data_IF_702331248145
#
_entry.id   IF_702331248145
#
_cell.length_a   1.000
_cell.length_b   1.000
_cell.length_c   1.000
_cell.angle_alpha   90.00
_cell.angle_beta   90.00
_cell.angle_gamma   90.00
#
_symmetry.space_group_name_H-M   'P 1'
#
loop_
_entity.id
_entity.type
_entity.pdbx_description
1 polymer ?
#
# COMPACT_ATOMS: atom_id res chain seq x y z
N UNK A 1 16.00 2.15 3.93
CA UNK A 1 14.46 2.12 3.27
C UNK A 1 13.88 1.62 3.20
N UNK A 2 12.66 2.56 3.46
CA UNK A 2 11.16 2.08 3.65
C UNK A 2 10.13 1.32 2.31
N UNK A 3 9.31 0.11 2.81
CA UNK A 3 9.10 -0.48 1.06
C UNK A 3 7.55 -0.95 1.55
N UNK A 4 7.34 -0.67 0.48
CA UNK A 4 5.70 -1.13 0.49
C UNK A 4 5.20 -1.98 -0.92
N UNK A 5 4.38 -3.37 -0.41
CA UNK A 5 3.93 -3.58 -1.17
C UNK A 5 2.11 -3.48 -1.24
N UNK A 6 1.57 -3.63 -2.33
CA UNK A 6 0.32 -3.24 -2.82
C UNK A 6 -0.50 -4.50 -3.57
N UNK A 7 -1.20 -4.98 -3.22
CA UNK A 7 -1.89 -6.53 -3.46
C UNK A 7 -3.53 -5.70 -3.74
N UNK A 8 -3.63 -6.00 -4.91
CA UNK A 8 -5.21 -5.51 -5.15
C UNK A 8 -5.26 -6.58 -7.05
N UNK A 9 -6.55 -6.07 -7.27
CA UNK A 9 -7.09 -6.57 -8.69
C UNK A 9 -6.51 -5.31 -9.70
N UNK A 10 -6.51 -5.38 -10.70
CA UNK A 10 -6.69 -4.46 -11.95
C UNK A 10 -7.79 -3.59 -11.78
N UNK A 11 -7.62 -2.51 -11.75
CA UNK A 11 -8.75 -1.66 -11.86
C UNK A 11 -9.44 -1.19 -10.60
N UNK A 12 -8.48 -1.53 -9.35
CA UNK A 12 -8.75 -1.22 -8.01
C UNK A 12 -7.99 0.12 -7.51
N UNK A 13 -6.70 1.04 -8.31
CA UNK A 13 -6.05 1.99 -8.05
C UNK A 13 -5.06 1.20 -7.00
N UNK A 14 -4.42 0.01 -6.89
CA UNK A 14 -3.31 0.01 -6.29
C UNK A 14 -1.56 0.65 -7.15
N UNK A 15 -1.60 0.95 -8.34
CA UNK A 15 -0.38 1.90 -9.00
C UNK A 15 -0.57 3.00 -8.63
N UNK A 16 -1.79 3.35 -9.01
CA UNK A 16 -2.44 5.06 -8.43
C UNK A 16 -1.96 5.42 -6.94
N UNK A 17 -2.41 4.70 -5.76
CA UNK A 17 -1.97 5.10 -4.54
C UNK A 17 -0.64 5.13 -4.51
N UNK A 18 0.04 3.58 -5.00
CA UNK A 18 1.67 3.56 -5.14
C UNK A 18 2.31 4.88 -5.42
N UNK A 19 1.82 5.45 -6.67
CA UNK A 19 2.58 6.70 -6.96
C UNK A 19 1.86 7.45 -5.80
N UNK A 20 1.05 8.01 -5.73
CA UNK A 20 0.58 9.25 -4.53
C UNK A 20 1.26 9.01 -3.61
N UNK A 21 1.44 7.75 -2.74
CA UNK A 21 2.47 7.70 -1.73
C UNK A 21 3.99 8.44 -1.84
N UNK A 22 4.21 7.66 -3.09
CA UNK A 22 5.85 7.86 -3.47
C UNK A 22 5.80 9.57 -3.97
N UNK A 23 4.87 10.25 -4.58
CA UNK A 23 4.98 11.79 -5.13
C UNK A 23 5.23 12.54 -3.51
N UNK A 24 3.99 12.28 -2.84
CA UNK A 24 4.14 12.70 -1.39
C UNK A 24 5.00 12.67 -0.51
N UNK A 25 5.64 11.40 -0.87
CA UNK A 25 7.00 11.31 0.16
C UNK A 25 8.40 12.24 -0.60
N UNK A 26 8.55 12.73 -1.60
CA UNK A 26 9.29 13.20 -2.29
C UNK A 26 9.13 14.50 -2.16
N UNK A 27 8.02 14.93 -1.50
CA UNK A 27 7.63 16.57 -1.68
C UNK A 27 8.13 17.54 -0.37
N UNK A 28 8.51 15.62 0.84
CA UNK A 28 8.95 16.23 1.71
C UNK A 28 10.54 16.26 1.84
N UNK A 29 10.83 17.12 2.42
CA UNK A 29 12.84 17.75 2.71
C UNK A 29 13.39 16.12 2.73
N UNK A 30 14.44 16.37 1.57
CA UNK A 30 15.34 14.73 1.90
C UNK A 30 14.51 13.76 1.82
N UNK A 31 13.36 13.22 0.74
CA UNK A 31 12.98 12.33 0.62
C UNK A 31 12.92 11.82 -0.69
N UNK A 32 13.41 10.86 -1.11
CA UNK A 32 13.49 9.84 -2.85
C UNK A 32 12.47 9.11 -2.70
N UNK A 33 12.16 8.67 -3.88
CA UNK A 33 10.70 7.87 -3.80
C UNK A 33 10.97 7.06 -5.05
N UNK A 34 10.58 5.54 -5.02
CA UNK A 34 10.52 4.99 -6.25
C UNK A 34 9.01 4.35 -6.46
N UNK A 35 8.20 4.43 -7.34
CA UNK A 35 7.02 3.71 -7.35
C UNK A 35 6.65 2.77 -8.59
N UNK A 36 6.26 1.74 -8.69
CA UNK A 36 6.23 1.16 -10.40
C UNK A 36 5.60 -0.50 -9.87
N UNK A 37 4.69 -0.73 -11.15
CA UNK A 37 3.50 -2.21 -10.72
C UNK A 37 4.11 -2.91 -11.06
N UNK A 38 3.70 -4.49 -11.03
CA UNK A 38 5.00 -5.50 -11.65
C UNK A 38 4.22 -5.47 -12.93
N UNK A 39 5.16 -5.77 -13.47
CA UNK A 39 5.14 -6.01 -15.28
C UNK A 39 4.87 -6.99 -15.30
N UNK A 40 3.63 -6.98 -16.47
CA UNK A 40 3.19 -8.06 -17.29
C UNK A 40 1.67 -7.47 -17.48
N UNK A 41 0.79 -7.60 -18.88
CA UNK A 41 -0.19 -7.63 -19.00
C UNK A 41 -1.35 -7.49 -17.89
N UNK A 42 -2.03 -5.82 -17.88
CA UNK A 42 -2.73 -5.26 -16.99
C UNK A 42 -4.23 -5.90 -17.40
N UNK A 43 -4.79 -6.59 -16.72
CA UNK A 43 -6.48 -7.01 -17.09
C UNK A 43 -6.96 -6.52 -15.73
N UNK A 44 -8.02 -5.88 -16.34
CA UNK A 44 -9.18 -5.87 -15.33
C UNK A 44 -9.66 -7.07 -14.40
N UNK A 45 -9.50 -6.95 -13.03
CA UNK A 45 -9.99 -8.13 -12.27
C UNK A 45 -8.97 -8.73 -11.76
N UNK A 46 -8.12 -8.93 -12.92
CA UNK A 46 -6.80 -9.85 -12.14
C UNK A 46 -6.24 -9.39 -10.97
N UNK A 47 -5.34 -10.37 -10.12
CA UNK A 47 -4.62 -10.00 -9.23
C UNK A 47 -2.95 -9.34 -10.18
N UNK A 48 -3.00 -8.13 -9.45
CA UNK A 48 -1.86 -7.11 -9.65
C UNK A 48 -1.00 -6.69 -8.21
N UNK A 49 0.33 -6.49 -8.66
CA UNK A 49 0.99 -5.80 -7.72
C UNK A 49 1.21 -4.70 -8.01
N UNK A 50 1.84 -3.18 -6.99
CA UNK A 50 2.34 -2.23 -6.94
C UNK A 50 3.57 -2.02 -5.69
N UNK A 51 4.52 -1.43 -6.14
CA UNK A 51 5.23 -1.30 -4.98
C UNK A 51 5.85 0.16 -4.67
N UNK A 52 6.08 0.46 -4.06
CA UNK A 52 6.59 2.06 -3.22
C UNK A 52 7.97 1.80 -2.65
N UNK A 53 8.88 2.13 -2.96
CA UNK A 53 10.22 2.80 -2.03
C UNK A 53 10.10 3.90 -1.71
N UNK A 54 10.74 4.33 -0.41
CA UNK A 54 11.30 5.56 0.16
C UNK A 54 12.55 5.52 1.00
N UNK A 55 13.50 6.35 0.73
CA UNK A 55 14.33 6.45 1.28
C UNK A 55 15.13 8.02 1.26
N UNK A 56 16.07 8.17 1.92
CA UNK A 56 16.81 9.64 2.59
C UNK A 56 17.63 9.64 1.72
N UNK A 57 18.32 8.70 0.55
CA UNK A 57 19.19 8.61 -0.56
C UNK A 57 18.60 8.60 -1.68
N UNK A 58 19.29 8.54 -3.34
CA UNK A 58 18.55 8.29 -3.87
C UNK A 58 18.62 6.40 -4.32
N UNK A 59 17.44 6.18 -5.14
CA UNK A 59 17.32 4.74 -5.08
C UNK A 59 17.61 4.30 -6.18
N UNK A 60 18.57 3.34 -6.32
CA UNK A 60 19.10 2.77 -7.83
C UNK A 60 18.29 1.32 -7.86
N UNK A 61 17.86 1.35 -6.61
CA UNK A 61 17.49 -0.34 -6.79
C UNK A 61 15.90 -0.58 -7.24
N UNK A 62 15.66 -1.24 -8.49
CA UNK A 62 14.56 -1.41 -8.95
C UNK A 62 13.89 -2.45 -9.09
N UNK A 63 14.32 -3.37 -7.97
CA UNK A 63 13.72 -4.98 -8.17
C UNK A 63 12.55 -4.84 -7.21
N UNK A 64 11.77 -5.89 -7.58
CA UNK A 64 10.84 -6.40 -7.08
C UNK A 64 10.73 -5.90 -5.40
N UNK A 65 9.63 -5.61 -4.68
CA UNK A 65 9.95 -5.77 -3.08
C UNK A 65 9.34 -7.43 -2.56
N UNK A 66 10.21 -7.79 -1.69
CA UNK A 66 9.75 -9.10 -1.44
C UNK A 66 9.79 -9.25 -0.15
N UNK A 67 9.89 -7.90 0.99
CA UNK A 67 9.62 -8.32 2.59
C UNK A 67 9.72 -6.22 2.66
N UNK A 68 8.33 -6.03 2.98
CA UNK A 68 8.23 -4.85 3.19
C UNK A 68 7.60 -4.32 4.54
N UNK A 69 8.15 -3.41 5.00
CA UNK A 69 7.26 -2.63 6.45
C UNK A 69 6.10 -2.43 6.17
N UNK A 70 5.29 -2.51 4.96
CA UNK A 70 3.88 -2.25 5.12
C UNK A 70 3.30 -2.78 3.73
N UNK A 71 2.73 -4.09 4.21
CA UNK A 71 1.58 -5.01 3.17
C UNK A 71 0.42 -4.66 2.51
N UNK A 72 -0.51 -4.18 1.83
CA UNK A 72 -1.66 -3.90 2.00
C UNK A 72 -2.27 -4.43 1.03
N UNK A 73 -3.50 -4.55 1.22
CA UNK A 73 -4.68 -5.45 0.60
C UNK A 73 -5.53 -4.42 0.36
N UNK A 74 -5.62 -3.80 -0.74
CA UNK A 74 -7.14 -3.62 -1.44
C UNK A 74 -8.40 -4.31 -1.41
N UNK A 75 -7.86 -5.62 -1.41
CA UNK A 75 -9.16 -7.47 -1.71
C UNK A 75 -8.67 -8.28 -1.01
N UNK A 76 -9.48 -8.66 0.23
CA UNK A 76 -9.09 -9.44 0.93
C UNK A 76 -9.21 -11.15 0.71
N UNK A 77 -9.68 -10.90 -0.46
CA UNK A 77 -9.69 -12.17 -1.41
C UNK A 77 -8.25 -12.65 -1.88
N UNK A 78 -7.40 -11.70 -2.07
CA UNK A 78 -6.03 -11.96 -2.33
C UNK A 78 -4.82 -12.66 -1.42
N UNK A 79 -5.43 -12.57 -0.07
CA UNK A 79 -4.87 -12.53 0.78
C UNK A 79 -5.15 -14.51 0.60
N UNK A 80 -3.12 -15.05 1.00
CA UNK A 80 -2.91 -16.44 0.86
C UNK A 80 -2.14 -16.77 1.62
N UNK A 81 -1.98 -18.30 2.11
CA UNK A 81 -1.21 -18.69 3.24
C UNK A 81 0.08 -18.25 2.72
N UNK A 82 0.87 -18.05 3.65
CA UNK A 82 2.24 -18.07 3.97
C UNK A 82 2.27 -15.52 3.27
N UNK A 83 1.23 -15.18 3.35
CA UNK A 83 1.40 -14.11 3.54
C UNK A 83 2.23 -13.04 4.80
N UNK A 84 2.79 -13.93 5.98
CA UNK A 84 3.71 -13.27 6.46
C UNK A 84 5.22 -13.22 6.11
N UNK A 85 5.47 -14.26 5.13
CA UNK A 85 6.74 -13.97 4.28
C UNK A 85 6.81 -12.39 3.40
N UNK A 86 6.04 -11.88 3.32
CA UNK A 86 6.26 -10.50 2.81
C UNK A 86 6.09 -9.43 3.46
N UNK A 87 6.46 -9.78 4.72
CA UNK A 87 6.46 -8.28 6.37
C UNK A 87 8.16 -8.89 6.18
N UNK A 88 8.64 -7.76 6.14
CA UNK A 88 9.51 -6.89 7.12
C UNK A 88 9.63 -7.52 8.66
N UNK A 89 10.98 -7.78 9.59
CA UNK A 89 10.68 -7.51 10.79
C UNK A 89 10.08 -6.41 11.38
N UNK A 90 9.05 -6.49 12.15
CA UNK A 90 8.00 -5.36 12.58
C UNK A 90 7.27 -4.64 11.60
N UNK A 91 7.30 -5.38 10.41
CA UNK A 91 6.13 -5.19 9.33
C UNK A 91 4.74 -5.76 9.37
N UNK A 92 4.17 -4.54 9.28
CA UNK A 92 2.11 -4.45 9.29
C UNK A 92 1.31 -4.90 7.88
N UNK A 93 0.59 -5.97 7.78
CA UNK A 93 -0.49 -5.73 6.51
C UNK A 93 -1.44 -4.97 7.13
N UNK A 94 -2.24 -4.16 6.24
CA UNK A 94 -3.09 -3.40 6.20
C UNK A 94 -4.03 -4.17 5.19
N UNK A 95 -5.54 -4.69 5.75
CA UNK A 95 -6.37 -5.14 4.93
C UNK A 95 -7.50 -4.32 4.77
N UNK A 96 -8.59 -4.47 3.52
CA UNK A 96 -9.68 -3.84 3.50
C UNK A 96 -10.25 -5.11 3.74
N UNK A 97 -11.22 -4.93 4.93
CA UNK A 97 -11.75 -5.98 5.97
C UNK A 97 -13.16 -5.56 6.53
N UNK A 98 -14.35 -6.27 6.63
CA UNK A 98 -14.98 -5.73 7.87
C UNK A 98 -14.88 -7.01 8.95
N UNK A 99 -13.99 -7.42 8.77
CA UNK A 99 -13.58 -8.65 10.18
C UNK A 99 -13.07 -8.14 11.13
N UNK A 100 -12.89 -8.63 12.31
CA UNK A 100 -12.68 -8.45 13.48
C UNK A 100 -11.32 -9.44 13.41
N UNK A 101 -10.01 -8.72 13.02
CA UNK A 101 -8.89 -9.71 13.51
C UNK A 101 -7.74 -9.88 14.53
N UNK A 102 -7.52 -11.16 15.28
CA UNK A 102 -7.09 -11.04 16.30
C UNK A 102 -5.36 -11.03 16.15
N UNK A 103 -5.22 -11.08 14.89
CA UNK A 103 -3.46 -10.72 14.75
C UNK A 103 -2.73 -9.88 15.10
N UNK A 104 -1.82 -9.08 15.59
CA UNK A 104 -1.54 -7.69 16.24
C UNK A 104 -0.54 -7.45 14.68
N UNK A 105 -0.42 -8.32 14.11
CA UNK A 105 0.69 -8.09 12.10
C UNK A 105 -0.01 -7.17 11.70
N UNK A 106 -2.06 -7.50 11.79
CA UNK A 106 -2.99 -7.02 10.77
C UNK A 106 -3.71 -5.84 11.18
N UNK A 107 -3.55 -4.75 10.79
CA UNK A 107 -4.85 -3.85 10.74
C UNK A 107 -5.62 -3.75 9.65
N UNK A 108 -6.89 -4.42 10.35
CA UNK A 108 -8.11 -4.62 9.20
C UNK A 108 -8.79 -3.29 9.52
N UNK A 109 -9.54 -2.47 8.17
CA UNK A 109 -9.72 -1.24 7.76
C UNK A 109 -11.00 -1.32 6.72
N UNK A 110 -12.54 -1.44 7.72
CA UNK A 110 -13.20 -1.28 6.20
C UNK A 110 -13.15 -0.16 5.44
N UNK A 111 -12.39 -0.24 4.04
CA UNK A 111 -12.44 1.09 3.26
C UNK A 111 -13.12 0.86 2.28
N UNK A 112 -13.99 0.38 2.34
CA UNK A 112 -14.92 0.18 1.41
C UNK A 112 -16.19 0.88 1.62
N UNK A 113 -16.65 0.35 2.90
CA UNK A 113 -17.25 1.58 3.88
C UNK A 113 -16.91 2.83 3.49
N UNK A 114 -15.84 3.13 4.37
CA UNK A 114 -15.75 4.39 5.28
C UNK A 114 -15.88 5.33 3.52
N UNK A 115 -14.86 4.67 2.23
CA UNK A 115 -15.11 5.58 0.98
C UNK A 115 -16.56 5.77 0.49
N UNK A 116 -17.19 4.90 0.35
CA UNK A 116 -18.49 5.11 0.26
C UNK A 116 -19.58 5.59 0.73
N UNK A 117 -19.08 6.02 2.83
CA UNK A 117 -19.99 7.20 2.80
C UNK A 117 -19.68 8.38 2.35
N UNK A 118 -17.95 8.72 2.62
CA UNK A 118 -17.46 10.09 2.46
C UNK A 118 -17.45 10.33 0.43
N UNK A 119 -17.32 9.01 -0.59
CA UNK A 119 -17.18 10.02 -1.65
C UNK A 119 -18.13 9.32 -2.38
N UNK A 120 -19.01 8.38 -2.00
CA UNK A 120 -20.14 8.01 -2.77
C UNK A 120 -20.25 6.75 -3.37
N UNK A 121 -19.09 6.31 -3.40
CA UNK A 121 -18.51 5.05 -3.71
C UNK A 121 -17.67 4.37 -2.90
N UNK A 122 -17.15 3.03 -3.31
CA UNK A 122 -15.98 1.91 -2.74
C UNK A 122 -14.83 2.48 -3.40
N UNK A 123 -14.16 3.24 -2.97
CA UNK A 123 -12.42 3.74 -3.42
C UNK A 123 -11.72 3.19 -2.23
N UNK A 124 -11.67 2.13 -2.22
CA UNK A 124 -10.15 1.99 -1.00
C UNK A 124 -8.91 1.90 -1.20
N UNK A 125 -8.01 2.92 -2.40
CA UNK A 125 -6.74 2.93 -2.21
C UNK A 125 -6.62 4.69 -1.32
N UNK A 126 -7.51 5.13 -1.63
CA UNK A 126 -7.95 6.71 -1.09
C UNK A 126 -7.55 6.44 0.61
N UNK A 127 -8.83 5.54 1.13
CA UNK A 127 -8.36 5.48 2.37
C UNK A 127 -6.89 4.67 3.24
N UNK A 128 -6.40 3.83 2.56
CA UNK A 128 -4.88 3.35 3.02
C UNK A 128 -3.90 4.38 2.76
N UNK A 129 -4.14 5.12 1.96
CA UNK A 129 -2.86 6.66 1.43
C UNK A 129 -3.04 7.20 2.69
N UNK A 130 -4.88 7.36 3.15
CA UNK A 130 -4.79 8.40 4.54
C UNK A 130 -4.54 7.71 5.89
N UNK A 131 -4.53 6.14 6.05
CA UNK A 131 -4.23 6.05 7.03
C UNK A 131 -2.36 5.58 7.23
N UNK A 132 -1.60 5.58 6.04
CA UNK A 132 0.12 5.28 6.38
C UNK A 132 0.31 6.61 7.18
N UNK A 133 0.08 7.82 7.05
CA UNK A 133 1.06 9.04 7.97
C UNK A 133 0.46 9.31 9.48
N UNK A 134 -0.66 7.65 9.88
CA UNK A 134 -1.19 7.64 11.43
C UNK A 134 0.60 6.57 11.43
N UNK A 135 1.09 6.13 10.57
CA UNK A 135 1.73 4.76 10.63
C UNK A 135 3.32 4.56 10.82
N UNK A 136 3.72 5.70 10.14
CA UNK A 136 4.96 6.38 9.60
C UNK A 136 5.36 7.50 9.17
N UNK A 137 6.70 8.64 9.76
CA UNK A 137 6.96 9.72 9.53
C UNK A 137 7.36 9.75 8.07
N UNK A 138 7.28 8.83 7.41
CA UNK A 138 8.05 9.32 5.84
C UNK A 138 7.16 10.18 4.99
N UNK A 139 5.93 10.26 5.31
CA UNK A 139 4.37 11.02 4.79
C UNK A 139 3.97 11.82 5.76
N UNK A 140 3.50 12.76 5.51
CA UNK A 140 2.35 14.01 6.55
C UNK A 140 1.14 13.38 5.93
N UNK A 141 -0.05 14.36 6.56
CA UNK A 141 -1.22 14.33 5.57
C UNK A 141 -1.32 15.12 4.64
N UNK A 142 -0.68 16.52 5.14
CA UNK A 142 -0.79 17.37 4.54
C UNK A 142 0.14 17.30 2.82
N UNK A 143 1.00 16.37 2.66
CA UNK A 143 1.36 15.74 1.41
C UNK A 143 0.47 14.97 0.73
N UNK A 144 -0.24 14.34 1.46
CA UNK A 144 -1.30 13.44 0.57
C UNK A 144 -2.43 13.98 0.13
#
# INVERSE_FOLDING_TARGET
MLEFIWHARGGQGAFTAARCLGAAAALSAGAYALAFPTFGPERRGAPMRAFTKIDTAPIGDRSAVHRAAFVIYLDETLVEDGWEDELAPGGLMLLNTKRALDDPRILGIDADCISAAVLGRPIPNTVFLWAIPALTAAVTIEDI
#
